data_IF_104107434791
#
_entry.id   IF_104107434791
#
_cell.length_a   1.000
_cell.length_b   1.000
_cell.length_c   1.000
_cell.angle_alpha   90.00
_cell.angle_beta   90.00
_cell.angle_gamma   90.00
#
_symmetry.space_group_name_H-M   'P 1'
#
loop_
_entity.id
_entity.type
_entity.pdbx_description
1 polymer ?
#
# COMPACT_ATOMS: atom_id res chain seq x y z
N UNK A 1 -19.07 58.35 -46.42
CA UNK A 1 -20.27 57.18 -45.54
C UNK A 1 -20.31 56.10 -46.10
N UNK A 2 -19.80 55.67 -46.75
CA UNK A 2 -19.98 54.21 -47.45
C UNK A 2 -19.16 53.28 -47.28
N UNK A 3 -17.68 53.63 -47.14
CA UNK A 3 -16.67 52.33 -46.80
C UNK A 3 -17.02 51.62 -45.13
N UNK A 4 -17.69 52.34 -44.46
CA UNK A 4 -17.53 51.61 -43.00
C UNK A 4 -18.63 50.76 -43.11
N UNK A 5 -19.38 50.35 -43.77
CA UNK A 5 -20.56 49.48 -43.35
C UNK A 5 -19.83 48.02 -44.32
N UNK A 6 -18.92 48.37 -45.25
CA UNK A 6 -18.31 46.76 -45.62
C UNK A 6 -17.10 46.13 -44.94
N UNK A 7 -17.07 46.77 -43.27
CA UNK A 7 -15.79 45.93 -42.55
C UNK A 7 -16.47 45.11 -41.71
N UNK A 8 -17.80 45.70 -41.20
CA UNK A 8 -18.63 45.07 -40.03
C UNK A 8 -19.18 43.72 -41.00
N UNK A 9 -19.10 43.37 -42.03
CA UNK A 9 -19.68 42.51 -42.51
C UNK A 9 -18.74 41.32 -42.89
N UNK A 10 -18.04 41.59 -42.99
CA UNK A 10 -16.45 40.57 -43.17
C UNK A 10 -16.16 39.85 -41.70
N UNK A 11 -16.40 40.88 -40.61
CA UNK A 11 -15.86 40.10 -39.00
C UNK A 11 -16.60 38.80 -39.02
N UNK A 12 -18.32 38.96 -39.34
CA UNK A 12 -18.99 38.34 -38.86
C UNK A 12 -18.92 36.44 -39.74
N UNK A 13 -17.90 36.40 -40.51
CA UNK A 13 -17.94 35.04 -41.21
C UNK A 13 -16.70 33.96 -40.75
N UNK A 14 -15.93 34.92 -39.70
CA UNK A 14 -14.78 33.72 -38.69
C UNK A 14 -14.97 33.43 -37.69
N UNK A 15 -16.24 33.64 -37.28
CA UNK A 15 -16.86 33.08 -35.86
C UNK A 15 -17.21 31.82 -35.94
N UNK A 16 -17.29 31.03 -36.84
CA UNK A 16 -17.90 29.85 -37.02
C UNK A 16 -16.95 28.44 -37.67
N UNK A 17 -16.05 28.69 -37.03
CA UNK A 17 -15.48 27.47 -37.64
C UNK A 17 -15.54 26.00 -35.90
N UNK A 18 -15.66 25.06 -36.42
CA UNK A 18 -15.71 24.25 -35.32
C UNK A 18 -15.02 24.19 -34.34
N UNK A 19 -15.23 24.25 -33.48
CA UNK A 19 -14.14 23.90 -32.56
C UNK A 19 -13.99 22.60 -32.30
N UNK A 20 -12.59 22.01 -32.80
CA UNK A 20 -11.80 20.69 -32.51
C UNK A 20 -12.45 20.58 -30.83
N UNK A 21 -13.04 19.80 -30.89
CA UNK A 21 -13.40 19.57 -29.36
C UNK A 21 -12.64 18.64 -28.68
N UNK A 22 -11.57 18.36 -27.55
CA UNK A 22 -10.29 17.30 -27.70
C UNK A 22 -11.29 16.16 -27.68
N UNK A 23 -10.97 15.02 -28.13
CA UNK A 23 -11.40 14.18 -28.04
C UNK A 23 -11.16 13.15 -26.63
N UNK A 24 -12.34 13.19 -26.13
CA UNK A 24 -12.16 12.55 -24.61
C UNK A 24 -11.10 11.36 -24.62
N UNK A 25 -9.61 11.21 -24.11
CA UNK A 25 -8.51 11.04 -24.05
C UNK A 25 -9.23 9.75 -23.06
N UNK A 26 -9.81 8.97 -23.88
CA UNK A 26 -10.18 7.41 -23.05
C UNK A 26 -8.78 6.98 -22.18
N UNK A 27 -9.38 7.18 -21.16
CA UNK A 27 -8.05 6.73 -20.41
C UNK A 27 -8.05 5.50 -20.10
N UNK A 28 -6.99 5.03 -21.31
CA UNK A 28 -6.63 3.54 -21.47
C UNK A 28 -5.82 2.99 -20.11
N UNK A 29 -7.32 1.97 -19.43
CA UNK A 29 -7.13 1.06 -18.39
C UNK A 29 -6.10 0.32 -18.23
N UNK A 30 -4.43 0.96 -17.89
CA UNK A 30 -3.32 -0.20 -17.84
C UNK A 30 -3.27 -1.30 -17.40
N UNK A 31 -4.36 -2.09 -16.88
CA UNK A 31 -4.54 -2.79 -15.95
C UNK A 31 -5.57 -4.11 -16.81
N UNK A 32 -5.29 -4.07 -18.15
CA UNK A 32 -5.66 -4.63 -19.27
C UNK A 32 -4.80 -6.48 -18.63
N UNK A 33 -5.50 -7.46 -19.41
CA UNK A 33 -4.79 -8.99 -18.86
C UNK A 33 -3.40 -8.93 -19.76
N UNK A 34 -3.68 -7.91 -20.94
CA UNK A 34 -2.17 -7.92 -21.55
C UNK A 34 -1.18 -7.37 -20.87
N UNK A 35 -1.58 -5.98 -20.47
CA UNK A 35 -0.54 -5.65 -19.36
C UNK A 35 -0.12 -6.59 -18.44
N UNK A 36 -0.49 -7.10 -17.37
CA UNK A 36 -0.42 -8.30 -16.50
C UNK A 36 0.66 -9.54 -17.10
N UNK A 37 0.37 -9.60 -18.27
CA UNK A 37 1.32 -10.91 -19.07
C UNK A 37 2.35 -10.53 -19.40
N UNK A 38 2.77 -8.98 -19.97
CA UNK A 38 3.57 -8.01 -20.17
C UNK A 38 4.71 -8.07 -18.51
N UNK A 39 4.12 -7.64 -18.07
CA UNK A 39 4.14 -7.44 -16.40
C UNK A 39 4.82 -9.47 -15.49
N UNK A 40 4.59 -9.77 -15.91
CA UNK A 40 4.52 -11.14 -15.46
C UNK A 40 6.19 -11.59 -15.96
N UNK A 41 5.84 -11.61 -17.40
CA UNK A 41 7.07 -11.66 -18.29
C UNK A 41 8.83 -11.09 -17.73
N UNK A 42 8.45 -9.59 -17.43
CA UNK A 42 9.37 -8.70 -16.69
C UNK A 42 9.32 -9.48 -15.31
N UNK A 43 8.75 -9.47 -14.80
CA UNK A 43 8.96 -9.30 -13.22
C UNK A 43 9.66 -11.34 -13.41
N UNK A 44 9.62 -12.58 -13.94
CA UNK A 44 10.10 -13.60 -14.02
C UNK A 44 9.82 -14.32 -15.35
N UNK A 45 10.92 -14.26 -15.88
CA UNK A 45 10.91 -14.90 -17.63
C UNK A 45 11.01 -16.19 -17.66
N UNK A 46 11.20 -17.03 -16.30
CA UNK A 46 10.54 -18.62 -16.69
C UNK A 46 9.34 -18.92 -15.96
N UNK A 47 8.59 -18.67 -15.19
CA UNK A 47 7.36 -18.66 -14.82
C UNK A 47 6.03 -17.53 -15.37
N UNK A 48 6.23 -16.63 -16.20
CA UNK A 48 5.76 -15.67 -16.90
C UNK A 48 4.56 -15.65 -16.28
N UNK A 49 3.11 -15.44 -16.92
CA UNK A 49 2.04 -15.35 -16.34
C UNK A 49 1.31 -16.74 -15.54
N UNK A 50 1.24 -16.70 -14.13
CA UNK A 50 0.24 -17.23 -13.03
C UNK A 50 -0.70 -16.97 -12.66
N UNK A 51 -1.85 -17.98 -13.42
CA UNK A 51 -3.14 -17.35 -12.65
C UNK A 51 -3.67 -18.90 -12.71
N UNK A 52 -3.86 -19.90 -11.79
CA UNK A 52 -3.96 -20.93 -11.12
C UNK A 52 -5.21 -21.10 -11.05
N UNK A 53 -5.78 -19.37 -10.66
CA UNK A 53 -7.63 -19.25 -10.06
C UNK A 53 -8.25 -18.54 -10.55
N UNK A 54 -8.00 -18.30 -11.72
CA UNK A 54 -8.67 -17.31 -13.09
C UNK A 54 -9.06 -16.21 -12.04
N UNK A 55 -8.38 -15.90 -10.91
CA UNK A 55 -8.71 -14.42 -10.43
C UNK A 55 -8.57 -12.95 -11.14
N UNK A 56 -8.09 -13.16 -11.93
CA UNK A 56 -7.82 -11.88 -12.92
C UNK A 56 -9.23 -11.83 -13.58
N UNK A 57 -9.70 -13.27 -13.99
CA UNK A 57 -11.12 -12.55 -15.03
C UNK A 57 -12.38 -12.83 -14.33
N UNK A 58 -11.85 -12.93 -12.64
CA UNK A 58 -13.40 -12.25 -12.21
C UNK A 58 -13.54 -11.38 -11.88
N UNK A 59 -14.91 -10.85 -12.04
CA UNK A 59 -15.80 -9.94 -11.30
C UNK A 59 -16.06 -9.43 -9.73
N UNK A 60 -15.04 -8.66 -9.31
CA UNK A 60 -15.70 -8.77 -8.18
C UNK A 60 -16.29 -7.47 -7.71
N UNK A 61 -17.60 -7.54 -7.19
CA UNK A 61 -18.53 -6.75 -6.47
C UNK A 61 -19.15 -5.74 -8.17
N UNK A 62 -19.69 -6.65 -9.21
CA UNK A 62 -20.11 -6.14 -10.38
C UNK A 62 -19.28 -5.60 -10.69
N UNK A 63 -17.76 -5.30 -10.56
CA UNK A 63 -16.88 -4.49 -11.37
C UNK A 63 -16.63 -5.29 -12.50
N UNK A 64 -16.10 -3.82 -13.66
CA UNK A 64 -15.34 -4.71 -14.56
C UNK A 64 -14.16 -5.76 -14.87
N UNK A 65 -13.71 -6.60 -15.54
CA UNK A 65 -12.42 -6.91 -15.34
C UNK A 65 -10.92 -6.05 -14.94
N UNK A 66 -11.21 -4.84 -15.58
CA UNK A 66 -9.98 -4.06 -14.94
C UNK A 66 -9.65 -3.25 -14.17
N UNK A 67 -10.95 -3.35 -13.74
CA UNK A 67 -11.34 -2.28 -12.41
C UNK A 67 -10.58 -3.22 -11.42
N UNK A 68 -11.19 -4.75 -11.42
CA UNK A 68 -10.65 -5.87 -10.65
C UNK A 68 -9.21 -6.40 -10.39
N UNK A 69 -8.82 -6.15 -11.89
CA UNK A 69 -7.01 -6.57 -12.13
C UNK A 69 -6.29 -5.02 -11.42
N UNK A 70 -6.99 -3.95 -11.17
CA UNK A 70 -6.22 -2.34 -10.79
C UNK A 70 -6.57 -3.01 -8.96
N UNK A 71 -7.78 -3.58 -8.50
CA UNK A 71 -7.84 -3.24 -7.40
C UNK A 71 -6.98 -4.70 -6.76
N UNK A 72 -6.96 -5.71 -7.38
CA UNK A 72 -5.82 -7.09 -6.75
C UNK A 72 -4.66 -6.62 -7.17
N UNK A 73 -3.74 -5.88 -8.08
CA UNK A 73 -2.48 -5.40 -7.71
C UNK A 73 -2.24 -4.32 -6.84
N UNK A 74 -3.26 -3.48 -6.35
CA UNK A 74 -2.89 -2.86 -5.50
C UNK A 74 -3.25 -3.50 -4.27
N UNK A 75 -4.23 -4.20 -3.87
CA UNK A 75 -4.15 -5.27 -2.70
C UNK A 75 -2.36 -5.85 -2.51
N UNK A 76 -1.80 -6.55 -4.06
CA UNK A 76 -0.74 -7.10 -3.74
C UNK A 76 0.25 -6.17 -3.25
N UNK A 77 0.37 -5.17 -3.54
CA UNK A 77 1.59 -3.79 -3.38
C UNK A 77 1.47 -3.27 -1.92
N UNK A 78 0.25 -2.76 -1.49
CA UNK A 78 -0.38 -2.59 -0.19
C UNK A 78 0.58 -4.24 0.99
N UNK A 79 0.05 -5.57 0.44
CA UNK A 79 0.41 -6.31 1.36
C UNK A 79 1.54 -6.92 1.18
N UNK A 80 2.65 -6.65 0.27
CA UNK A 80 4.32 -6.34 -0.23
C UNK A 80 4.72 -5.37 1.21
N UNK A 81 4.33 -4.22 0.80
CA UNK A 81 4.77 -3.16 1.77
C UNK A 81 4.44 -3.24 2.92
N UNK A 82 3.49 -3.94 3.10
CA UNK A 82 3.37 -3.97 4.79
C UNK A 82 4.38 -5.22 5.64
N UNK A 83 4.35 -6.48 4.79
CA UNK A 83 5.37 -7.04 5.09
C UNK A 83 6.78 -7.05 4.96
N UNK A 84 7.39 -6.18 4.03
CA UNK A 84 8.70 -5.70 3.97
C UNK A 84 9.19 -4.92 5.10
N UNK A 85 7.88 -4.21 5.90
CA UNK A 85 8.22 -3.26 7.03
C UNK A 85 8.26 -4.14 8.16
N UNK A 86 7.16 -4.54 8.00
CA UNK A 86 6.87 -5.77 9.41
C UNK A 86 8.46 -7.42 9.15
N UNK A 87 9.09 -7.29 8.08
CA UNK A 87 10.25 -8.36 8.25
C UNK A 87 11.34 -7.41 8.86
N UNK A 88 11.53 -6.17 8.57
CA UNK A 88 12.74 -5.42 9.72
C UNK A 88 12.30 -5.18 10.69
N UNK A 89 10.94 -5.31 11.11
CA UNK A 89 10.47 -4.70 12.39
C UNK A 89 10.67 -5.87 13.21
N UNK A 90 10.67 -7.40 12.57
CA UNK A 90 10.35 -8.39 12.98
C UNK A 90 12.22 -8.62 13.86
N UNK A 91 13.01 -8.42 12.86
CA UNK A 91 14.51 -8.65 12.87
C UNK A 91 15.01 -7.61 14.57
N UNK A 92 14.57 -6.45 14.12
CA UNK A 92 14.84 -5.13 15.08
C UNK A 92 14.48 -5.95 16.63
N UNK A 93 13.35 -6.03 16.71
CA UNK A 93 12.56 -6.60 18.20
C UNK A 93 13.16 -7.66 18.22
N UNK A 94 13.15 -8.93 17.87
CA UNK A 94 13.77 -10.25 18.16
C UNK A 94 15.28 -9.69 18.46
N UNK A 95 15.95 -8.75 18.11
CA UNK A 95 17.40 -8.39 18.42
C UNK A 95 17.26 -7.60 19.87
N UNK A 96 15.95 -7.19 20.74
CA UNK A 96 15.66 -6.47 21.42
C UNK A 96 16.41 -4.81 21.00
N UNK A 97 16.31 -4.93 20.08
CA UNK A 97 16.52 -3.28 19.78
C UNK A 97 15.58 -2.39 19.93
N UNK A 98 15.46 -1.48 21.00
CA UNK A 98 14.05 -0.61 21.78
C UNK A 98 15.26 0.66 21.74
N UNK A 99 14.03 1.85 21.80
CA UNK A 99 14.71 3.06 22.13
C UNK A 99 14.95 3.12 23.51
N UNK A 100 16.32 3.93 23.69
CA UNK A 100 16.66 4.16 25.04
C UNK A 100 15.67 5.06 26.01
N UNK A 101 14.91 5.64 25.44
CA UNK A 101 14.02 6.67 26.24
C UNK A 101 12.50 6.15 26.63
N UNK A 102 11.88 6.46 28.01
CA UNK A 102 10.69 6.32 28.53
C UNK A 102 9.73 6.54 27.04
N UNK A 103 8.72 5.77 26.86
CA UNK A 103 7.53 5.56 25.96
C UNK A 103 6.14 6.54 26.89
N UNK A 104 5.98 6.10 27.84
CA UNK A 104 5.22 7.09 28.82
C UNK A 104 5.50 8.36 29.21
N UNK A 105 4.30 9.23 29.49
CA UNK A 105 4.95 10.24 30.40
C UNK A 105 5.08 9.96 31.52
N UNK A 106 5.07 8.79 32.60
CA UNK A 106 4.95 8.14 33.28
C UNK A 106 6.84 8.02 33.32
N UNK A 107 7.07 7.30 32.99
CA UNK A 107 8.44 7.10 32.57
C UNK A 107 8.55 5.83 32.12
N UNK A 108 7.66 4.84 31.78
CA UNK A 108 8.02 3.61 31.63
C UNK A 108 8.59 3.28 30.12
N UNK A 109 10.04 2.59 30.34
CA UNK A 109 10.81 1.96 29.07
C UNK A 109 10.28 0.96 28.16
N UNK A 110 10.35 1.09 27.09
CA UNK A 110 9.68 0.19 26.29
C UNK A 110 9.62 -0.82 26.36
N UNK A 111 8.96 -2.04 25.95
CA UNK A 111 8.63 -3.32 26.43
C UNK A 111 9.90 -4.54 25.67
N UNK A 112 10.96 -4.72 26.65
CA UNK A 112 11.89 -5.96 26.00
C UNK A 112 11.29 -7.23 25.90
N UNK A 113 10.76 -7.66 24.81
CA UNK A 113 9.80 -8.98 25.38
C UNK A 113 11.28 -9.86 24.30
N UNK A 114 11.03 -11.25 24.16
CA UNK A 114 11.58 -12.18 23.91
C UNK A 114 11.01 -12.52 22.71
N UNK A 115 9.86 -12.29 21.89
CA UNK A 115 9.22 -12.53 20.57
C UNK A 115 8.65 -11.57 20.65
N UNK A 116 9.46 -10.95 18.56
CA UNK A 116 8.06 -9.63 18.20
C UNK A 116 6.87 -9.70 18.49
N UNK A 117 6.23 -10.65 18.10
CA UNK A 117 4.46 -10.51 18.85
C UNK A 117 4.24 -10.49 20.03
N UNK A 118 5.50 -10.59 21.15
CA UNK A 118 4.74 -10.46 22.66
C UNK A 118 5.20 -9.26 22.96
N UNK A 119 6.25 -8.08 22.09
CA UNK A 119 6.64 -7.44 22.43
C UNK A 119 5.13 -6.34 22.11
N UNK A 120 4.50 -6.75 20.90
CA UNK A 120 3.03 -6.02 20.99
C UNK A 120 2.06 -6.54 21.83
N UNK A 121 2.25 -7.12 22.48
CA UNK A 121 0.88 -7.42 23.73
C UNK A 121 1.45 -7.12 24.67
N UNK A 122 3.10 -6.67 25.16
CA UNK A 122 3.30 -6.07 26.30
C UNK A 122 2.87 -4.49 26.19
N UNK A 123 3.03 -3.86 24.99
CA UNK A 123 2.10 -2.69 24.83
C UNK A 123 1.19 -1.90 25.25
N UNK A 124 1.10 -1.03 25.90
CA UNK A 124 -0.13 -0.32 26.16
C UNK A 124 -1.51 -0.61 25.37
N UNK A 125 -2.37 -0.52 25.75
CA UNK A 125 -4.03 -0.33 24.92
C UNK A 125 -3.90 1.00 24.27
N UNK A 126 -3.68 1.41 25.09
CA UNK A 126 -3.85 3.43 24.40
C UNK A 126 -2.99 3.52 23.20
N UNK A 127 -1.94 3.15 23.60
CA UNK A 127 -0.77 3.47 22.21
C UNK A 127 -0.62 2.31 21.14
N UNK A 128 -1.81 1.12 21.61
CA UNK A 128 -2.12 0.38 19.98
C UNK A 128 -3.22 0.80 19.31
N UNK A 129 -4.46 1.32 20.08
CA UNK A 129 -4.90 2.47 19.58
C UNK A 129 -4.73 3.36 18.56
N UNK A 130 -3.99 4.74 19.08
CA UNK A 130 -3.33 5.25 18.55
C UNK A 130 -2.71 4.87 17.26
N UNK A 131 -1.74 4.02 17.31
CA UNK A 131 -1.21 3.18 16.08
C UNK A 131 -2.49 2.84 15.44
N UNK A 132 -3.45 2.27 15.49
CA UNK A 132 -4.39 1.76 14.78
C UNK A 132 -5.01 2.90 13.78
N UNK A 133 -5.71 3.97 14.93
CA UNK A 133 -5.68 5.33 14.17
C UNK A 133 -5.20 6.09 13.18
N UNK A 134 -4.36 5.91 13.86
CA UNK A 134 -2.98 6.82 12.97
C UNK A 134 -2.56 5.87 11.29
N UNK A 135 -2.09 4.36 11.49
CA UNK A 135 -2.73 3.81 10.14
C UNK A 135 -4.04 3.97 9.25
N UNK A 136 -5.18 3.77 9.89
CA UNK A 136 -6.11 4.06 9.78
C UNK A 136 -6.26 5.37 8.95
N UNK A 137 -6.35 6.76 9.17
CA UNK A 137 -5.98 7.86 8.94
C UNK A 137 -5.11 7.76 7.48
N UNK A 138 -4.55 6.99 7.25
CA UNK A 138 -3.00 7.07 6.00
C UNK A 138 -3.71 6.27 4.82
N UNK A 139 -4.73 4.99 5.53
CA UNK A 139 -5.42 4.24 4.25
C UNK A 139 -6.77 4.79 3.98
N UNK A 140 -7.25 6.01 4.83
CA UNK A 140 -8.18 7.09 4.36
C UNK A 140 -7.85 8.04 3.85
N UNK A 141 -6.96 8.26 4.00
CA UNK A 141 -6.11 9.77 2.87
C UNK A 141 -5.64 9.52 1.56
N UNK A 142 -5.16 7.79 1.48
CA UNK A 142 -4.85 7.15 0.39
C UNK A 142 -5.91 7.02 -0.57
N UNK A 143 -7.36 6.75 0.25
CA UNK A 143 -8.50 6.84 -1.03
C UNK A 143 -9.35 8.00 -1.09
N UNK A 144 -9.16 8.99 -0.06
CA UNK A 144 -9.98 10.17 -0.32
C UNK A 144 -9.27 11.46 -1.30
N UNK A 145 -8.02 11.42 -1.14
CA UNK A 145 -7.23 12.69 -2.22
C UNK A 145 -6.85 11.72 -3.07
N UNK A 146 -6.82 10.62 -3.60
CA UNK A 146 -6.42 10.24 -4.83
C UNK A 146 -6.87 10.57 -6.10
N UNK A 147 -5.67 11.63 -6.94
CA UNK A 147 -6.66 12.28 -8.02
C UNK A 147 -7.28 11.58 -9.15
N UNK A 148 -6.83 10.07 -9.12
CA UNK A 148 -7.55 9.03 -10.27
C UNK A 148 -7.61 7.55 -8.95
N UNK A 149 -8.50 7.24 -8.81
CA UNK A 149 -8.81 6.09 -8.04
C UNK A 149 -8.16 4.74 -9.13
N UNK A 150 -7.75 3.90 -8.28
CA UNK A 150 -6.43 2.61 -8.74
C UNK A 150 -7.57 2.19 -10.04
N UNK A 151 -9.07 1.50 -9.49
CA UNK A 151 -9.80 0.95 -10.16
C UNK A 151 -10.55 2.06 -11.75
N UNK A 152 -9.88 3.33 -11.90
CA UNK A 152 -10.24 4.04 -12.51
C UNK A 152 -8.93 4.49 -13.39
N UNK A 153 -8.14 4.27 -13.52
CA UNK A 153 -6.81 4.73 -14.53
C UNK A 153 -5.75 5.45 -13.60
N UNK A 154 -5.92 5.08 -12.28
CA UNK A 154 -4.68 5.47 -11.46
C UNK A 154 -3.77 4.41 -11.29
N UNK A 155 -2.81 4.69 -10.90
CA UNK A 155 -1.52 3.78 -10.78
C UNK A 155 -1.61 3.06 -9.42
N UNK A 156 -1.87 1.57 -9.68
CA UNK A 156 -1.69 0.89 -8.34
C UNK A 156 -0.47 1.05 -6.98
N UNK A 157 -0.98 1.59 -6.05
CA UNK A 157 0.12 2.24 -5.26
C UNK A 157 1.25 3.13 -5.07
N UNK A 158 0.33 3.98 -5.70
CA UNK A 158 0.79 5.31 -5.53
C UNK A 158 -0.01 6.25 -4.19
N UNK A 159 0.51 6.81 -3.86
CA UNK A 159 0.26 7.87 -2.10
C UNK A 159 -0.22 9.47 -2.25
N UNK A 160 -1.21 9.72 -2.72
CA UNK A 160 -1.15 11.55 -2.36
C UNK A 160 -0.30 12.25 -1.72
N UNK A 161 0.56 13.42 -2.14
CA UNK A 161 0.98 14.02 -1.49
C UNK A 161 -0.18 14.78 -0.51
N UNK A 162 0.79 15.12 0.92
CA UNK A 162 0.12 15.71 1.57
C UNK A 162 0.03 17.30 1.29
N UNK A 163 -1.24 17.60 0.77
CA UNK A 163 -1.22 18.94 0.86
C UNK A 163 -1.00 20.05 1.71
N UNK A 164 -0.32 20.93 1.91
CA UNK A 164 0.25 21.81 2.91
C UNK A 164 -1.02 22.86 3.17
N UNK A 165 -2.35 22.63 2.22
CA UNK A 165 -3.56 23.12 2.61
C UNK A 165 -4.66 22.34 4.15
N UNK A 166 -4.17 21.36 3.89
CA UNK A 166 -4.61 20.41 4.98
C UNK A 166 -3.75 20.00 6.26
N UNK A 167 -2.43 19.87 5.88
CA UNK A 167 -1.76 19.71 7.21
C UNK A 167 -0.63 20.61 6.94
N UNK A 168 -0.79 21.54 7.83
CA UNK A 168 -0.01 22.83 7.95
C UNK A 168 1.29 22.21 8.68
N UNK A 169 2.58 22.63 8.16
CA UNK A 169 3.84 22.36 8.03
C UNK A 169 4.84 21.77 6.74
N UNK A 170 3.90 21.65 5.57
CA UNK A 170 4.49 20.77 4.62
C UNK A 170 4.86 19.41 5.00
N UNK A 171 4.13 18.84 5.21
CA UNK A 171 4.07 16.99 5.60
C UNK A 171 5.16 16.41 4.70
N UNK A 172 6.12 15.87 5.33
CA UNK A 172 7.30 15.31 4.50
C UNK A 172 6.56 14.19 3.92
N UNK A 173 6.39 13.81 2.20
CA UNK A 173 5.83 13.02 1.92
C UNK A 173 6.16 12.09 2.52
N UNK A 174 4.88 11.25 2.55
CA UNK A 174 5.13 9.74 3.71
C UNK A 174 6.07 8.89 3.15
N UNK A 175 6.55 8.75 1.49
CA UNK A 175 7.64 7.90 0.83
C UNK A 175 8.72 8.67 0.44
N UNK A 176 8.64 9.88 0.23
CA UNK A 176 10.08 10.46 -0.40
C UNK A 176 10.15 11.71 0.89
N UNK A 177 10.01 11.76 1.91
CA UNK A 177 10.49 12.87 2.63
C UNK A 177 11.72 14.14 2.15
N UNK A 178 12.31 14.10 1.43
CA UNK A 178 13.48 14.32 1.11
C UNK A 178 13.54 15.16 -0.44
N UNK A 179 12.49 14.32 -1.26
CA UNK A 179 11.95 14.94 -2.69
C UNK A 179 13.41 14.07 -3.83
N UNK A 180 14.07 12.87 -2.92
CA UNK A 180 15.47 12.68 -3.63
C UNK A 180 14.91 11.79 -5.02
N UNK A 181 13.25 10.91 -5.00
CA UNK A 181 13.19 10.14 -6.40
C UNK A 181 12.47 11.20 -7.70
N UNK A 182 12.87 12.99 -7.52
CA UNK A 182 12.09 13.17 -8.66
C UNK A 182 12.83 13.71 -9.78
N UNK A 183 14.17 13.05 -10.19
CA UNK A 183 15.51 13.12 -10.82
C UNK A 183 15.75 12.02 -11.72
N UNK A 184 14.82 10.51 -11.14
CA UNK A 184 15.20 9.51 -11.51
C UNK A 184 14.22 9.41 -13.12
N UNK A 185 15.11 8.39 -13.96
CA UNK A 185 14.54 8.11 -15.13
C UNK A 185 13.63 7.12 -15.53
N UNK A 186 12.77 7.08 -16.18
CA UNK A 186 11.47 6.34 -15.96
C UNK A 186 11.80 5.04 -16.35
N UNK A 187 13.27 4.13 -16.71
CA UNK A 187 13.39 2.74 -16.84
C UNK A 187 13.95 2.85 -15.44
N UNK A 188 14.53 3.81 -14.77
CA UNK A 188 15.08 3.21 -13.33
C UNK A 188 13.92 3.01 -12.45
N UNK A 189 12.25 3.78 -12.58
CA UNK A 189 11.45 3.63 -11.91
C UNK A 189 10.96 2.28 -12.22
N UNK A 190 10.29 2.13 -13.12
CA UNK A 190 10.29 0.48 -13.64
C UNK A 190 10.75 -0.48 -13.01
N UNK A 191 12.26 -0.35 -13.25
CA UNK A 191 13.44 -1.28 -12.38
C UNK A 191 13.03 -1.39 -10.90
N UNK A 192 12.82 0.31 -10.32
CA UNK A 192 12.73 -0.35 -9.41
C UNK A 192 10.67 -0.87 -8.54
N UNK A 193 10.15 -0.49 -9.42
CA UNK A 193 8.68 -0.96 -8.97
C UNK A 193 8.71 -2.62 -9.69
N UNK A 194 9.58 -3.19 -10.27
CA UNK A 194 9.55 -4.70 -9.88
C UNK A 194 10.40 -5.39 -9.68
N UNK A 195 11.23 -4.74 -8.60
CA UNK A 195 12.22 -5.34 -7.77
C UNK A 195 11.12 -5.22 -6.08
N UNK A 196 10.10 -3.46 -6.23
CA UNK A 196 9.06 -3.45 -5.05
C UNK A 196 8.37 -5.19 -4.80
N UNK A 197 7.31 -5.52 -6.02
CA UNK A 197 6.82 -6.46 -6.32
C UNK A 197 7.35 -7.82 -5.80
N UNK A 198 8.71 -7.85 -6.34
CA UNK A 198 9.56 -8.99 -6.03
C UNK A 198 9.81 -9.46 -4.57
N UNK A 199 10.52 -8.65 -3.88
CA UNK A 199 10.68 -8.16 -2.77
C UNK A 199 9.76 -8.09 -2.12
N UNK A 200 8.43 -7.38 -2.11
CA UNK A 200 6.98 -8.00 -1.17
C UNK A 200 6.93 -9.46 -1.23
N UNK A 201 6.83 -9.68 -2.72
CA UNK A 201 6.36 -11.21 -2.71
C UNK A 201 7.25 -12.17 -1.62
N UNK A 202 8.52 -12.00 -1.45
CA UNK A 202 9.44 -12.24 -0.46
C UNK A 202 9.50 -12.28 0.81
N UNK A 203 8.88 -11.06 1.01
CA UNK A 203 8.60 -10.31 2.11
C UNK A 203 7.66 -10.93 3.35
N UNK A 204 6.40 -11.29 2.65
CA UNK A 204 5.14 -12.01 2.61
C UNK A 204 5.48 -13.35 2.75
N UNK A 205 6.12 -14.20 2.08
CA UNK A 205 6.45 -15.79 2.68
C UNK A 205 7.14 -15.73 3.62
N UNK A 206 8.41 -14.51 4.08
CA UNK A 206 9.34 -14.92 5.23
C UNK A 206 8.62 -14.29 6.49
N UNK A 207 6.89 -12.97 6.59
CA UNK A 207 6.82 -12.94 7.79
C UNK A 207 5.93 -14.47 7.92
N UNK A 208 4.92 -14.52 7.48
CA UNK A 208 4.16 -16.15 7.63
C UNK A 208 5.19 -17.15 7.62
N UNK A 209 6.53 -17.53 7.38
CA UNK A 209 7.27 -18.79 7.89
C UNK A 209 7.71 -17.79 9.30
N UNK A 210 8.38 -16.83 9.83
CA UNK A 210 8.17 -16.25 11.01
C UNK A 210 7.22 -16.62 12.13
N UNK A 211 5.98 -15.77 11.86
CA UNK A 211 4.80 -16.33 12.40
C UNK A 211 4.46 -17.83 13.01
N UNK A 212 4.68 -18.69 11.77
CA UNK A 212 5.14 -20.14 11.60
C UNK A 212 5.47 -20.77 12.61
N UNK A 213 7.03 -20.63 12.56
CA UNK A 213 7.95 -20.98 13.40
C UNK A 213 7.95 -20.62 14.57
N UNK A 214 6.81 -19.00 15.06
CA UNK A 214 7.13 -18.89 16.80
C UNK A 214 5.83 -19.51 16.85
N UNK A 215 4.99 -20.21 16.43
CA UNK A 215 4.05 -21.19 17.56
C UNK A 215 4.44 -22.72 16.93
N UNK A 216 5.13 -23.00 16.47
CA UNK A 216 5.02 -24.16 16.07
C UNK A 216 6.43 -24.30 15.88
N UNK A 217 7.07 -24.74 17.15
CA UNK A 217 9.01 -25.04 16.87
C UNK A 217 9.20 -26.06 15.75
N UNK A 218 10.05 -25.64 14.82
CA UNK A 218 10.64 -26.72 13.90
C UNK A 218 9.50 -26.65 12.66
N UNK A 219 8.50 -26.07 12.28
CA UNK A 219 8.06 -25.45 10.78
C UNK A 219 8.63 -25.62 9.90
N UNK A 220 9.42 -24.68 10.21
CA UNK A 220 10.46 -23.85 9.18
C UNK A 220 12.34 -24.55 9.33
N UNK A 221 12.81 -25.58 8.82
CA UNK A 221 13.65 -26.30 9.27
C UNK A 221 15.26 -25.29 9.43
N UNK A 222 14.92 -24.07 8.41
CA UNK A 222 15.80 -23.63 8.24
C UNK A 222 15.89 -22.70 9.46
N UNK A 223 15.08 -22.40 10.46
CA UNK A 223 15.25 -21.34 11.64
C UNK A 223 14.60 -21.98 13.09
N UNK A 224 14.85 -23.33 12.92
CA UNK A 224 15.24 -24.19 14.40
C UNK A 224 15.74 -23.43 15.40
N UNK A 225 15.22 -23.10 16.48
CA UNK A 225 15.73 -22.43 17.80
C UNK A 225 16.44 -21.21 17.61
N UNK A 226 16.32 -19.90 16.42
CA UNK A 226 16.38 -18.97 16.25
C UNK A 226 15.21 -17.80 16.93
N UNK A 227 13.93 -18.55 16.55
CA UNK A 227 12.65 -17.58 17.15
C UNK A 227 12.52 -18.29 18.12
N UNK A 228 12.41 -17.52 19.46
CA UNK A 228 11.23 -18.29 19.92
C UNK A 228 10.05 -18.35 20.52
N UNK A 229 9.52 -19.63 20.84
CA UNK A 229 7.99 -20.01 21.39
C UNK A 229 7.28 -18.74 22.07
N UNK A 230 5.83 -18.72 20.86
CA UNK A 230 4.97 -17.94 21.53
C UNK A 230 3.65 -18.16 21.24
N UNK A 231 3.05 -18.37 22.77
CA UNK A 231 1.93 -19.13 22.88
C UNK A 231 0.75 -17.80 22.34
N UNK A 232 0.72 -16.97 22.72
CA UNK A 232 -0.12 -16.04 22.03
C UNK A 232 -0.66 -15.71 20.68
N UNK A 233 -1.68 -15.24 20.56
CA UNK A 233 -2.73 -14.81 19.26
C UNK A 233 -1.99 -13.73 18.33
N UNK A 234 -1.16 -14.12 17.61
CA UNK A 234 -0.49 -13.25 16.55
C UNK A 234 -1.77 -12.13 15.52
N UNK A 235 -3.10 -12.91 15.45
CA UNK A 235 -3.90 -11.75 14.89
C UNK A 235 -5.09 -11.36 15.67
N UNK A 236 -5.05 -11.10 17.01
CA UNK A 236 -5.42 -10.10 18.18
C UNK A 236 -4.78 -9.45 17.81
N UNK A 237 -5.61 -7.78 17.65
CA UNK A 237 -4.97 -6.61 17.76
C UNK A 237 -5.04 -6.07 18.99
N UNK A 238 -5.68 -6.50 20.05
CA UNK A 238 -6.02 -6.68 21.68
C UNK A 238 -5.85 -7.60 22.41
N UNK A 239 -5.03 -7.62 23.16
CA UNK A 239 -4.72 -8.97 23.68
C UNK A 239 -6.08 -9.45 24.50
N UNK A 240 -6.50 -10.54 24.17
CA UNK A 240 -7.48 -11.22 24.64
C UNK A 240 -8.14 -11.15 26.29
N UNK A 241 -7.85 -9.72 27.34
CA UNK A 241 -7.51 -9.89 28.35
C UNK A 241 -8.00 -8.46 28.74
N UNK A 242 -9.60 -8.28 29.07
CA UNK A 242 -10.46 -6.99 29.63
C UNK A 242 -10.77 -6.32 28.63
N UNK A 243 -11.90 -6.79 28.03
CA UNK A 243 -13.26 -5.63 28.11
C UNK A 243 -13.36 -4.96 26.48
N UNK A 244 -13.39 -5.67 25.81
CA UNK A 244 -13.92 -4.55 24.73
C UNK A 244 -14.53 -5.53 23.62
N UNK A 245 -14.07 -6.70 23.70
CA UNK A 245 -15.29 -7.48 22.62
C UNK A 245 -15.28 -8.94 23.07
N UNK A 246 -16.02 -9.15 24.18
CA UNK A 246 -16.24 -10.95 24.12
C UNK A 246 -17.63 -10.94 23.74
N UNK A 247 -17.60 -11.86 22.70
CA UNK A 247 -18.98 -12.28 22.10
C UNK A 247 -18.91 -13.38 22.38
N UNK A 248 -19.46 -13.69 23.47
CA UNK A 248 -20.30 -14.99 24.47
C UNK A 248 -21.29 -15.17 23.19
N UNK A 249 -21.39 -16.45 22.49
CA UNK A 249 -21.93 -17.32 22.38
C UNK A 249 -22.37 -16.72 20.71
N UNK A 250 -21.52 -17.55 19.87
CA UNK A 250 -21.92 -18.03 18.57
C UNK A 250 -21.41 -18.69 17.78
N UNK A 251 -21.08 -20.00 18.47
CA UNK A 251 -21.08 -21.42 17.93
C UNK A 251 -21.69 -22.29 19.08
#
# INVERSE_FOLDING_TARGET
MKLAILTTLLASACAFAPASSPLPSSTILRESKSDLRTLAADLNPVVKYYDPWGLSDANLWGSTEEQTIGWLRHAEIKHGRVAMFAFIGFIVHANQITWPWPMTNAGDPFPKADSAPAAWDAIPEAAKIQIMLFVGFLEFWSEANMEKHYMRGGRPGDFPDFNNKYIPGGALNLYDPFGWNKSLSPESKEKRLLAEINNGRLAMIGIMGFCAESELEGSVPALKGLIKHYDGEVMAPLAAGKGLIHIDGLF
#
